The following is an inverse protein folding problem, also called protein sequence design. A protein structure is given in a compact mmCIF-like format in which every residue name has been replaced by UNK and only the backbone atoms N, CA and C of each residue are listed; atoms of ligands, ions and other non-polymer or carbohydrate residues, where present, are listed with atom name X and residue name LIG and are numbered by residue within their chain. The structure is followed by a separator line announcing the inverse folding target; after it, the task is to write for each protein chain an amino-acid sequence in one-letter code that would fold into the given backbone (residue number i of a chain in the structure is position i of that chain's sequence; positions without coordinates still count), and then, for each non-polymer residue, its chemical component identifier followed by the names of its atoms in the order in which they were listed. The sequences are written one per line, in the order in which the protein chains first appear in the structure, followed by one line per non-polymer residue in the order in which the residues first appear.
data_IF_289319356443
#
_entry.id   IF_289319356443
#
_cell.length_a   1.000
_cell.length_b   1.000
_cell.length_c   1.000
_cell.angle_alpha   90.00
_cell.angle_beta   90.00
_cell.angle_gamma   90.00
#
_symmetry.space_group_name_H-M   'P 1'
#
loop_
_entity.id
_entity.type
_entity.pdbx_description
1 polymer ?
#
# COMPACT_ATOMS: atom_id res chain seq x y z
N UNK A 1 -14.63 -0.25 -0.35
CA UNK A 1 -13.50 -1.73 -0.14
C UNK A 1 -12.93 -1.58 -0.91
N UNK A 2 -11.86 -1.43 -0.81
CA UNK A 2 -10.35 -0.95 -1.98
C UNK A 2 -9.11 -1.51 -0.58
N UNK A 3 -9.21 -1.09 0.52
CA UNK A 3 -8.08 -1.40 1.26
C UNK A 3 -7.33 -2.80 0.72
N UNK A 4 -6.00 -2.81 1.19
CA UNK A 4 -5.33 -3.62 0.27
C UNK A 4 -4.93 -3.83 -1.03
N UNK A 5 -5.40 -2.74 -1.87
CA UNK A 5 -5.26 -2.66 -3.06
C UNK A 5 -3.92 -1.92 -3.62
N UNK A 6 -3.72 -2.34 -4.73
CA UNK A 6 -1.90 -1.33 -4.74
C UNK A 6 -1.84 -0.33 -5.69
N UNK A 7 -1.74 0.77 -5.03
CA UNK A 7 -0.80 2.06 -5.79
C UNK A 7 0.60 1.78 -6.60
N UNK A 8 0.42 1.90 -7.97
CA UNK A 8 1.72 1.69 -8.65
C UNK A 8 1.94 3.11 -9.35
N UNK A 9 2.82 3.60 -9.61
CA UNK A 9 3.52 4.33 -10.16
C UNK A 9 4.78 3.87 -10.92
N UNK A 10 4.88 4.01 -12.01
CA UNK A 10 6.38 3.19 -13.46
C UNK A 10 6.29 2.15 -13.12
N UNK A 11 5.06 0.88 -12.74
CA UNK A 11 5.50 0.21 -12.65
C UNK A 11 5.81 -0.82 -11.10
N UNK A 12 6.34 0.48 -10.32
CA UNK A 12 6.26 -0.05 -9.01
C UNK A 12 4.99 0.25 -8.18
N UNK A 13 4.73 -1.11 -7.13
CA UNK A 13 3.79 -0.85 -6.29
C UNK A 13 4.74 -0.21 -5.02
N UNK A 14 4.09 1.53 -4.92
CA UNK A 14 4.87 2.26 -3.77
C UNK A 14 3.98 2.58 -2.67
N UNK A 15 2.65 1.67 -2.70
CA UNK A 15 1.75 2.23 -1.53
C UNK A 15 0.67 0.63 -1.59
N UNK A 16 0.08 0.54 -0.58
CA UNK A 16 -1.03 -0.26 -0.10
C UNK A 16 -2.59 0.81 0.72
N UNK A 17 -3.46 0.65 -0.27
CA UNK A 17 -4.82 0.90 -0.02
C UNK A 17 -4.78 0.51 1.48
N UNK A 18 -5.21 2.24 2.42
CA UNK A 18 -5.66 1.90 4.08
C UNK A 18 -6.64 2.34 4.43
N UNK A 19 -6.75 3.81 4.06
CA UNK A 19 -8.14 4.44 4.42
C UNK A 19 -8.98 5.41 3.54
N UNK A 20 -9.14 4.89 2.69
CA UNK A 20 -10.45 5.51 1.47
C UNK A 20 -11.55 5.95 1.56
N UNK A 21 -12.09 6.94 2.20
CA UNK A 21 -13.02 7.59 3.32
C UNK A 21 -14.14 8.16 1.71
N UNK A 22 -15.38 7.57 1.67
CA UNK A 22 -16.04 7.69 0.62
C UNK A 22 -15.31 8.08 -0.66
N UNK A 23 -16.49 8.21 -1.40
CA UNK A 23 -15.80 8.83 -2.87
C UNK A 23 -16.27 10.60 -2.84
N UNK A 24 -15.85 11.47 -2.11
CA UNK A 24 -15.91 12.72 -1.42
C UNK A 24 -14.90 13.19 -1.58
N UNK A 25 -14.12 14.34 -2.57
CA UNK A 25 -13.64 14.84 -2.28
C UNK A 25 -12.22 15.69 -1.16
N UNK A 26 -13.05 15.54 -0.27
CA UNK A 26 -12.68 16.61 1.10
C UNK A 26 -11.27 16.49 1.78
N UNK A 27 -10.92 15.05 1.01
CA UNK A 27 -9.59 14.35 1.68
C UNK A 27 -9.13 13.10 0.92
N UNK A 28 -8.14 13.40 0.65
CA UNK A 28 -7.17 12.70 0.06
C UNK A 28 -6.96 10.84 0.60
N UNK A 29 -7.37 10.20 -0.55
CA UNK A 29 -6.89 8.66 0.30
C UNK A 29 -5.68 8.23 0.90
N UNK A 30 -5.64 7.80 1.96
CA UNK A 30 -4.53 7.34 2.26
C UNK A 30 -4.09 5.82 2.26
N UNK A 31 -2.83 5.60 2.13
CA UNK A 31 -1.77 4.68 1.46
C UNK A 31 -1.09 4.27 2.70
N UNK A 32 -0.79 3.03 2.99
CA UNK A 32 0.60 2.53 3.31
C UNK A 32 1.91 2.57 2.61
N UNK A 33 2.90 3.52 3.13
CA UNK A 33 3.84 3.85 2.09
C UNK A 33 4.70 2.38 2.09
N UNK A 34 5.07 1.52 0.72
CA UNK A 34 5.24 0.48 0.90
C UNK A 34 6.39 0.17 0.92
N UNK A 35 7.90 1.29 0.86
CA UNK A 35 8.84 1.52 1.29
C UNK A 35 9.63 1.71 2.70
N UNK A 36 8.67 1.87 3.47
CA UNK A 36 8.45 1.92 4.84
C UNK A 36 8.88 0.71 5.93
N UNK A 37 8.43 -0.34 4.61
CA UNK A 37 8.18 -1.77 5.12
C UNK A 37 9.31 -3.17 4.13
N UNK A 38 10.26 -2.13 3.58
CA UNK A 38 10.68 -3.31 2.36
C UNK A 38 10.94 -4.23 3.31
N UNK A 39 12.03 -4.23 4.29
CA UNK A 39 12.95 -5.39 5.02
C UNK A 39 12.29 -6.09 5.78
N UNK A 40 10.79 -5.42 6.42
CA UNK A 40 9.57 -6.36 7.04
C UNK A 40 9.26 -7.30 6.18
N UNK A 41 8.81 -7.01 4.73
CA UNK A 41 8.40 -7.44 3.74
C UNK A 41 9.11 -8.90 2.86
N UNK A 42 10.35 -8.43 3.20
CA UNK A 42 11.58 -9.23 1.96
C UNK A 42 12.05 -10.04 3.17
N UNK A 43 11.71 -9.99 4.78
CA UNK A 43 12.13 -11.09 5.60
C UNK A 43 11.11 -12.16 5.44
N UNK A 44 9.77 -11.59 6.32
CA UNK A 44 8.40 -12.25 5.80
C UNK A 44 8.80 -13.33 4.58
N UNK A 45 8.61 -12.22 3.41
CA UNK A 45 8.84 -13.13 2.21
C UNK A 45 9.98 -14.65 2.16
N UNK A 46 11.25 -14.18 3.02
CA UNK A 46 12.18 -15.43 3.10
C UNK A 46 11.86 -16.15 4.03
N UNK A 47 11.09 -16.14 5.14
CA UNK A 47 10.66 -17.12 5.79
C UNK A 47 9.31 -17.85 5.38
N UNK A 48 8.59 -17.32 4.12
CA UNK A 48 7.47 -18.34 3.87
C UNK A 48 8.03 -18.72 2.29
N UNK A 49 8.93 -19.39 2.29
CA UNK A 49 9.70 -19.55 0.45
C UNK A 49 10.01 -20.76 0.55
#
# INVERSE_FOLDING_TARGET
GDSGGPLVVEGVQVGIASYIKDCIKTAPDIFTRVFSYVDWIEEVMAKNA
#
